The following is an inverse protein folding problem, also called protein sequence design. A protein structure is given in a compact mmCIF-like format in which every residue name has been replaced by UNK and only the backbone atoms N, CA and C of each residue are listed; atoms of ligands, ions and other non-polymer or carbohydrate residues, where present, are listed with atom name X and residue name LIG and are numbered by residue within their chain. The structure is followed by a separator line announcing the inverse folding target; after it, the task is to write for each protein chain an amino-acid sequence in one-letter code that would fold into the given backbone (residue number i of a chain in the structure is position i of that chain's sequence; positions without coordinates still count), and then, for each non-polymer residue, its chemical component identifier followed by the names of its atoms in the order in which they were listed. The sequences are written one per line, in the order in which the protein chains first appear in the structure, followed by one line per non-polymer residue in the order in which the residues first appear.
data_IF_220672796208
#
_entry.id   IF_220672796208
#
_cell.length_a   1.000
_cell.length_b   1.000
_cell.length_c   1.000
_cell.angle_alpha   90.00
_cell.angle_beta   90.00
_cell.angle_gamma   90.00
#
_symmetry.space_group_name_H-M   'P 1'
#
loop_
_entity.id
_entity.type
_entity.pdbx_description
1 polymer ?
#
# COMPACT_ATOMS: atom_id res chain seq x y z
N UNK A 1 -15.84 9.46 5.82
CA UNK A 1 -15.09 8.69 5.89
C UNK A 1 -14.84 8.12 4.74
N UNK A 2 -13.58 7.49 4.69
CA UNK A 2 -13.45 6.77 3.13
C UNK A 2 -13.62 5.74 3.08
N UNK A 3 -14.29 4.73 2.22
CA UNK A 3 -14.24 3.25 2.44
C UNK A 3 -13.65 2.86 0.78
N UNK A 4 -13.51 1.48 0.89
CA UNK A 4 -13.22 0.86 -0.43
C UNK A 4 -13.36 -0.18 -1.05
N UNK A 5 -14.27 -0.96 -1.70
CA UNK A 5 -14.35 -2.30 -2.29
C UNK A 5 -13.60 -3.20 -3.15
N UNK A 6 -12.83 -4.21 -3.18
CA UNK A 6 -12.49 -4.65 -4.08
C UNK A 6 -13.14 -6.13 -4.14
N UNK A 7 -13.73 -6.35 -5.33
CA UNK A 7 -14.28 -7.95 -5.49
C UNK A 7 -13.30 -8.62 -6.60
N UNK A 8 -12.90 -9.70 -6.28
CA UNK A 8 -11.64 -10.45 -7.60
C UNK A 8 -12.84 -11.24 -8.70
N UNK A 9 -12.46 -10.63 -9.72
CA UNK A 9 -12.87 -11.21 -10.70
C UNK A 9 -12.09 -12.30 -11.27
N UNK A 10 -10.97 -12.35 -10.93
CA UNK A 10 -9.94 -13.43 -11.83
C UNK A 10 -8.39 -12.94 -11.81
N UNK A 11 -7.60 -12.99 -12.49
CA UNK A 11 -5.83 -13.20 -12.41
C UNK A 11 -5.47 -13.28 -13.62
N UNK A 12 -4.83 -11.73 -13.91
CA UNK A 12 -4.08 -11.54 -15.23
C UNK A 12 -3.40 -13.00 -15.71
N UNK A 13 -3.40 -12.92 -16.61
CA UNK A 13 -2.60 -14.26 -18.09
C UNK A 13 -1.31 -14.10 -17.57
N UNK A 14 -0.76 -15.62 -17.13
CA UNK A 14 0.47 -16.09 -16.86
C UNK A 14 1.10 -15.26 -15.61
N UNK A 15 -0.02 -14.50 -14.93
CA UNK A 15 0.49 -13.94 -13.44
C UNK A 15 -0.13 -14.49 -12.54
N UNK A 16 0.04 -13.66 -11.11
CA UNK A 16 -0.30 -14.06 -9.78
C UNK A 16 -1.37 -12.87 -9.85
N UNK A 17 -1.03 -11.93 -10.25
CA UNK A 17 -1.90 -10.16 -10.44
C UNK A 17 -3.02 -10.56 -10.55
N UNK A 18 -4.29 -10.10 -8.99
CA UNK A 18 -5.26 -10.48 -9.16
C UNK A 18 -6.18 -9.05 -10.13
N UNK A 19 -7.30 -9.47 -10.77
CA UNK A 19 -8.08 -8.65 -11.55
C UNK A 19 -9.40 -8.59 -10.83
N UNK A 20 -10.04 -6.95 -10.86
CA UNK A 20 -11.54 -7.27 -10.03
C UNK A 20 -12.32 -5.78 -10.06
N UNK A 21 -13.53 -5.62 -9.51
CA UNK A 21 -14.10 -4.53 -10.09
C UNK A 21 -14.30 -4.20 -8.22
N UNK A 22 -13.52 -2.64 -8.78
CA UNK A 22 -13.78 -1.52 -7.57
C UNK A 22 -14.65 -0.60 -7.46
N UNK A 23 -14.84 0.19 -6.27
CA UNK A 23 -15.94 0.95 -5.86
C UNK A 23 -15.20 1.58 -4.93
N UNK A 24 -15.15 3.08 -5.08
CA UNK A 24 -14.84 3.78 -3.82
C UNK A 24 -16.16 4.72 -3.23
N UNK A 25 -16.12 5.29 -2.12
CA UNK A 25 -17.01 5.57 -1.24
C UNK A 25 -16.74 6.98 -0.22
N UNK A 26 -17.29 7.82 -0.17
CA UNK A 26 -17.36 8.60 0.74
C UNK A 26 -18.50 8.97 1.78
N UNK A 27 -18.60 8.27 2.96
CA UNK A 27 -19.54 8.22 4.25
C UNK A 27 -20.24 7.05 3.16
N UNK A 28 -21.69 7.40 3.14
CA UNK A 28 -22.04 6.14 2.19
C UNK A 28 -22.40 6.31 0.49
N UNK A 29 -22.06 7.03 0.11
CA UNK A 29 -22.02 7.38 -1.55
C UNK A 29 -21.19 7.14 -2.06
N UNK A 30 -21.65 5.86 -3.17
CA UNK A 30 -20.46 5.74 -4.08
C UNK A 30 -20.08 6.71 -4.56
N UNK A 31 -18.93 7.06 -5.08
CA UNK A 31 -18.42 8.32 -5.80
C UNK A 31 -17.25 8.00 -7.23
N UNK A 32 -17.16 6.48 -6.85
CA UNK A 32 -16.49 6.37 -8.07
C UNK A 32 -16.44 4.38 -8.52
N UNK A 33 -16.33 4.29 -9.73
CA UNK A 33 -16.03 2.47 -9.86
C UNK A 33 -15.34 2.39 -11.24
N UNK A 34 -14.67 1.11 -11.14
CA UNK A 34 -13.61 0.63 -11.54
C UNK A 34 -13.43 -0.62 -11.86
N UNK A 35 -14.37 -1.19 -13.28
CA UNK A 35 -13.70 -2.71 -13.97
C UNK A 35 -12.55 -2.75 -13.92
N UNK A 36 -12.06 -4.21 -13.64
CA UNK A 36 -10.89 -5.07 -14.36
C UNK A 36 -9.39 -4.12 -13.83
N UNK A 37 -9.75 -3.43 -12.66
CA UNK A 37 -8.96 -2.95 -11.57
C UNK A 37 -7.74 -4.30 -11.58
N UNK A 38 -6.21 -3.72 -11.79
CA UNK A 38 -5.51 -4.76 -11.67
C UNK A 38 -4.74 -4.17 -10.17
N UNK A 39 -4.10 -4.87 -9.18
CA UNK A 39 -3.78 -4.85 -7.77
C UNK A 39 -2.58 -6.12 -7.91
N UNK A 40 -1.21 -5.46 -7.16
CA UNK A 40 -0.07 -6.12 -7.10
C UNK A 40 0.03 -7.11 -6.52
N UNK A 41 -0.05 -8.23 -6.57
CA UNK A 41 -0.36 -9.57 -5.42
C UNK A 41 0.57 -9.33 -4.36
N UNK A 42 1.41 -8.85 -4.27
CA UNK A 42 1.89 -8.87 -2.52
C UNK A 42 2.52 -7.76 -2.22
N UNK A 43 3.40 -7.42 -1.22
CA UNK A 43 4.53 -6.39 -0.93
C UNK A 43 5.65 -5.98 -2.05
N UNK A 44 5.41 -4.95 -1.82
CA UNK A 44 6.53 -4.33 -3.29
C UNK A 44 7.48 -3.39 -2.54
N UNK A 45 8.56 -3.53 -2.79
CA UNK A 45 9.63 -2.61 -1.96
C UNK A 45 11.01 -3.19 -2.09
N UNK A 46 12.02 -2.51 -2.75
CA UNK A 46 13.27 -3.09 -3.17
C UNK A 46 13.61 -3.74 -2.17
N UNK A 47 13.26 -4.28 -0.95
CA UNK A 47 14.18 -5.06 -0.16
C UNK A 47 13.07 -5.24 0.65
N UNK A 48 12.00 -5.96 0.54
CA UNK A 48 10.58 -6.34 1.17
C UNK A 48 10.54 -5.66 2.18
N UNK A 49 11.04 -4.26 2.20
CA UNK A 49 10.63 -3.35 3.26
C UNK A 49 9.49 -2.53 3.00
N UNK A 50 8.35 -2.35 3.83
CA UNK A 50 7.29 -1.70 3.68
C UNK A 50 8.15 0.00 4.24
N UNK A 51 7.35 0.70 3.40
CA UNK A 51 7.28 2.13 4.08
C UNK A 51 6.13 2.15 5.58
N UNK A 52 6.91 2.17 6.42
CA UNK A 52 5.93 2.53 7.75
C UNK A 52 6.75 3.85 8.14
N UNK A 53 5.80 4.78 7.63
CA UNK A 53 6.16 6.06 8.14
C UNK A 53 6.25 6.42 9.65
N UNK A 54 7.47 6.68 10.21
CA UNK A 54 7.74 6.53 12.09
C UNK A 54 7.72 5.73 12.39
N UNK A 55 7.64 4.74 11.87
CA UNK A 55 8.09 3.15 12.31
C UNK A 55 9.09 2.42 11.75
N UNK A 56 9.33 2.42 10.71
CA UNK A 56 10.50 1.91 10.01
C UNK A 56 11.77 2.99 9.98
N UNK A 57 12.62 2.34 11.43
CA UNK A 57 13.87 3.24 11.67
C UNK A 57 15.23 3.55 10.42
N UNK A 58 14.95 2.83 9.43
CA UNK A 58 15.84 2.50 8.69
C UNK A 58 17.35 1.73 9.06
N UNK A 59 18.20 1.38 8.22
CA UNK A 59 19.57 0.81 8.67
C UNK A 59 20.69 2.34 8.67
N UNK A 60 21.67 2.69 9.22
CA UNK A 60 22.47 3.23 9.52
C UNK A 60 23.61 2.95 8.18
N UNK A 61 23.51 3.89 7.46
CA UNK A 61 24.64 3.59 6.49
C UNK A 61 26.22 3.27 6.75
N UNK A 62 27.02 3.89 8.14
CA UNK A 62 27.43 3.02 9.24
C UNK A 62 27.49 3.10 10.48
N UNK A 63 28.15 2.86 10.83
CA UNK A 63 28.21 2.61 12.84
C UNK A 63 28.51 3.79 13.51
N UNK A 64 28.99 4.99 12.31
CA UNK A 64 29.41 6.23 12.86
C UNK A 64 28.37 7.11 12.32
N UNK A 65 27.54 7.04 11.73
CA UNK A 65 26.30 7.69 11.57
C UNK A 65 25.31 7.62 12.65
N UNK A 66 25.16 8.88 13.01
CA UNK A 66 24.04 8.86 14.02
C UNK A 66 22.52 9.73 12.91
N UNK A 67 21.23 9.69 13.14
CA UNK A 67 20.00 10.24 12.70
C UNK A 67 20.38 11.32 13.50
N UNK A 68 20.14 12.82 12.68
CA UNK A 68 20.04 14.14 13.77
C UNK A 68 18.93 14.44 14.29
N UNK A 69 17.50 13.80 13.61
CA UNK A 69 16.57 14.28 14.24
C UNK A 69 15.77 13.26 14.50
N UNK A 70 15.60 12.40 15.88
CA UNK A 70 14.32 11.68 15.71
C UNK A 70 12.93 11.99 15.31
N UNK A 71 12.15 11.02 15.02
CA UNK A 71 11.03 11.33 14.50
C UNK A 71 10.16 11.15 15.50
N UNK A 72 9.46 12.10 16.03
CA UNK A 72 8.48 11.86 17.51
C UNK A 72 6.80 13.01 16.90
N UNK A 73 5.85 12.12 17.94
CA UNK A 73 4.26 12.52 17.59
C UNK A 73 3.62 11.58 16.54
N UNK A 74 4.13 10.54 16.38
CA UNK A 74 3.74 9.54 15.13
C UNK A 74 2.84 8.09 16.31
N UNK A 75 1.31 8.46 15.83
CA UNK A 75 0.50 7.20 16.93
C UNK A 75 0.02 6.33 15.58
#
# INVERSE_FOLDING_TARGET
TLGFTFTRTGTAEGSHTPIGDARLFVDTTQVAELAEMRVHPGTFGLAGATLSVGRNTGSPVSNAFRAPFPFTGGT
#
